data_IF_162535406530
#
_entry.id   IF_162535406530
#
_cell.length_a   1.000
_cell.length_b   1.000
_cell.length_c   1.000
_cell.angle_alpha   90.00
_cell.angle_beta   90.00
_cell.angle_gamma   90.00
#
_symmetry.space_group_name_H-M   'P 1'
#
loop_
_entity.id
_entity.type
_entity.pdbx_description
1 polymer ?
#
# COMPACT_ATOMS: atom_id res chain seq x y z
N UNK A 1 -5.84 -11.90 21.00
CA UNK A 1 -6.35 -12.40 22.29
C UNK A 1 -7.43 -13.85 21.83
N UNK A 2 -7.95 -13.93 20.56
CA UNK A 2 -8.82 -14.86 20.79
C UNK A 2 -8.89 -16.34 19.99
N UNK A 3 -7.52 -15.93 19.22
CA UNK A 3 -6.69 -17.22 19.35
C UNK A 3 -5.86 -17.98 20.10
N UNK A 4 -5.38 -17.26 21.05
CA UNK A 4 -4.95 -18.06 22.62
C UNK A 4 -5.69 -18.28 23.30
N UNK A 5 -6.82 -18.05 23.50
CA UNK A 5 -7.73 -18.25 24.26
C UNK A 5 -8.70 -19.66 23.91
N UNK A 6 -8.87 -19.69 22.57
CA UNK A 6 -9.26 -20.71 22.06
C UNK A 6 -8.11 -21.92 22.12
N UNK A 7 -7.15 -21.50 22.15
CA UNK A 7 -5.68 -22.63 21.95
C UNK A 7 -5.84 -23.00 23.53
N UNK A 8 -6.25 -22.40 24.59
CA UNK A 8 -6.76 -23.01 25.85
C UNK A 8 -7.55 -23.69 26.11
N UNK A 9 -8.43 -23.85 25.71
CA UNK A 9 -9.91 -24.45 25.29
C UNK A 9 -9.34 -26.27 25.44
N UNK A 10 -10.17 -27.08 26.87
CA UNK A 10 -9.95 -28.24 26.87
C UNK A 10 -10.50 -28.96 24.84
N UNK A 11 -11.57 -28.76 24.46
CA UNK A 11 -12.04 -28.91 23.10
C UNK A 11 -10.90 -28.98 22.33
N UNK A 12 -10.23 -30.28 21.76
CA UNK A 12 -9.49 -30.16 20.85
C UNK A 12 -9.56 -29.45 19.22
N UNK A 13 -10.80 -29.94 18.90
CA UNK A 13 -10.93 -28.58 17.34
C UNK A 13 -10.80 -27.42 17.93
N UNK A 14 -11.51 -26.80 19.46
CA UNK A 14 -10.72 -25.34 19.74
C UNK A 14 -9.66 -25.10 20.01
N UNK A 15 -9.19 -25.63 20.24
CA UNK A 15 -7.40 -25.69 20.57
C UNK A 15 -6.78 -25.91 19.16
N UNK A 16 -6.88 -27.29 18.22
CA UNK A 16 -6.47 -26.72 16.69
C UNK A 16 -6.84 -25.35 16.25
N UNK A 17 -8.22 -25.05 16.37
CA UNK A 17 -8.11 -23.50 15.75
C UNK A 17 -7.92 -22.50 16.18
N UNK A 18 -7.74 -22.28 17.47
CA UNK A 18 -6.76 -21.64 18.01
C UNK A 18 -5.22 -21.85 17.75
N UNK A 19 -4.60 -22.62 17.58
CA UNK A 19 -3.14 -22.70 17.01
C UNK A 19 -2.83 -22.40 15.52
N UNK A 20 -4.42 -22.28 14.85
CA UNK A 20 -3.99 -22.18 13.28
C UNK A 20 -4.61 -20.90 13.67
N UNK A 21 -5.45 -20.01 14.22
CA UNK A 21 -5.31 -18.68 14.32
C UNK A 21 -3.86 -17.77 14.54
N UNK A 22 -3.57 -17.99 15.65
CA UNK A 22 -1.56 -17.54 16.01
C UNK A 22 -0.94 -18.06 14.88
N UNK A 23 -1.15 -19.05 13.57
CA UNK A 23 -0.09 -19.33 12.78
C UNK A 23 -0.48 -18.30 11.92
N UNK A 24 -1.31 -17.74 11.30
CA UNK A 24 -1.80 -17.16 10.28
C UNK A 24 -1.63 -15.75 11.00
N UNK A 25 -1.82 -15.00 11.95
CA UNK A 25 -1.83 -14.19 12.65
C UNK A 25 -0.30 -13.39 12.28
N UNK A 26 0.96 -13.80 12.04
CA UNK A 26 2.01 -13.41 11.71
C UNK A 26 2.08 -13.10 9.62
N UNK A 27 1.05 -13.79 9.10
CA UNK A 27 1.55 -14.02 7.71
C UNK A 27 0.14 -12.86 7.59
N UNK A 28 -1.04 -12.77 8.54
CA UNK A 28 -1.80 -11.59 7.94
C UNK A 28 -1.40 -10.38 8.39
N UNK A 29 0.20 -10.24 9.23
CA UNK A 29 0.30 -8.69 9.61
C UNK A 29 1.21 -8.01 8.30
N UNK A 30 1.63 -9.54 8.13
CA UNK A 30 2.85 -8.93 7.01
C UNK A 30 1.96 -8.68 5.11
N UNK A 31 1.24 -9.56 5.11
CA UNK A 31 0.21 -9.26 3.79
C UNK A 31 -0.45 -7.70 3.91
N UNK A 32 -0.77 -7.56 5.37
CA UNK A 32 -1.55 -6.06 5.42
C UNK A 32 -0.93 -5.17 5.15
N UNK A 33 0.47 -5.18 5.70
CA UNK A 33 1.61 -4.02 5.69
C UNK A 33 1.53 -4.06 3.69
N UNK A 34 2.14 -4.92 3.26
CA UNK A 34 2.26 -4.60 1.94
C UNK A 34 0.74 -4.37 1.16
N UNK A 35 -0.54 -4.85 0.96
CA UNK A 35 -1.45 -4.20 1.00
C UNK A 35 -2.08 -2.95 1.29
N UNK A 36 -1.78 -2.88 2.59
CA UNK A 36 -2.01 -1.71 3.01
C UNK A 36 -0.91 -0.19 2.45
N UNK A 37 0.71 -0.84 2.08
CA UNK A 37 0.91 0.46 1.32
C UNK A 37 0.88 0.57 0.16
N UNK A 38 0.79 -0.74 -1.02
CA UNK A 38 -0.24 -0.63 -1.67
C UNK A 38 -1.03 0.14 -2.05
N UNK A 39 -2.30 0.37 -1.55
CA UNK A 39 -3.01 0.80 -1.51
C UNK A 39 -3.22 2.80 -0.80
N UNK A 40 -2.23 2.88 -0.22
CA UNK A 40 -1.63 4.23 0.23
C UNK A 40 -1.13 5.17 -1.36
N UNK A 41 -0.62 4.46 -1.97
CA UNK A 41 0.10 4.79 -3.57
C UNK A 41 -1.57 4.84 -4.09
N UNK A 42 -1.92 3.88 -4.12
CA UNK A 42 -3.30 4.01 -5.35
C UNK A 42 -4.36 4.80 -5.04
N UNK A 43 -4.74 5.31 -3.50
CA UNK A 43 -5.27 5.97 -2.78
C UNK A 43 -4.65 7.25 -3.47
N UNK A 44 -3.64 7.93 -2.83
CA UNK A 44 -2.84 9.08 -3.19
C UNK A 44 -2.95 9.07 -4.42
N UNK A 45 -2.44 8.25 -5.63
CA UNK A 45 -2.35 8.56 -7.04
C UNK A 45 -3.49 8.54 -7.67
N UNK A 46 -4.56 8.55 -7.30
CA UNK A 46 -5.70 8.56 -7.47
C UNK A 46 -6.16 9.90 -7.28
N UNK A 47 -6.13 10.74 -6.33
CA UNK A 47 -6.23 12.15 -5.85
C UNK A 47 -5.28 13.21 -6.67
N UNK A 48 -4.06 12.36 -7.03
CA UNK A 48 -3.24 13.35 -7.73
C UNK A 48 -3.69 13.30 -9.34
N UNK A 49 -4.18 12.29 -10.01
CA UNK A 49 -4.72 12.29 -11.10
C UNK A 49 -5.72 13.06 -11.53
N UNK A 50 -6.82 12.46 -10.47
CA UNK A 50 -8.10 13.15 -10.82
C UNK A 50 -7.61 14.88 -10.63
N UNK A 51 -7.06 15.55 -9.86
CA UNK A 51 -6.92 16.73 -9.51
C UNK A 51 -5.68 17.59 -10.99
N UNK A 52 -5.56 16.40 -12.01
CA UNK A 52 -4.70 17.00 -13.14
C UNK A 52 -5.46 16.96 -14.43
N UNK A 53 -6.74 17.02 -15.00
CA UNK A 53 -7.66 17.18 -15.54
C UNK A 53 -6.98 16.21 -16.94
N UNK A 54 -5.58 16.87 -17.68
CA UNK A 54 -4.50 16.60 -18.77
C UNK A 54 -4.48 15.04 -18.74
N UNK A 55 -3.81 14.64 -17.05
CA UNK A 55 -3.48 13.16 -16.63
C UNK A 55 -4.69 12.19 -16.72
N UNK A 56 -5.84 12.84 -16.13
CA UNK A 56 -7.22 12.13 -15.82
C UNK A 56 -7.47 11.27 -17.51
N UNK A 57 -7.56 12.44 -18.19
CA UNK A 57 -8.14 12.40 -19.72
C UNK A 57 -6.89 10.71 -20.57
N UNK A 58 -5.94 11.70 -20.32
CA UNK A 58 -4.96 10.84 -20.92
C UNK A 58 -4.52 9.35 -20.94
N UNK A 59 -4.97 8.93 -19.59
CA UNK A 59 -5.22 7.68 -18.81
C UNK A 59 -6.83 6.73 -19.35
N UNK A 60 -7.87 7.67 -19.47
CA UNK A 60 -9.02 7.23 -20.13
C UNK A 60 -8.71 7.13 -21.91
N UNK A 61 -8.36 8.36 -22.41
CA UNK A 61 -8.30 7.86 -24.01
C UNK A 61 -7.22 6.72 -24.03
N UNK A 62 -6.13 6.03 -23.04
CA UNK A 62 -5.48 4.95 -23.64
C UNK A 62 -6.53 3.86 -23.40
N UNK A 63 -7.46 3.51 -22.53
CA UNK A 63 -8.56 2.74 -22.26
C UNK A 63 -9.58 2.65 -22.94
N UNK A 64 -10.46 3.66 -23.63
CA UNK A 64 -11.10 3.47 -24.03
C UNK A 64 -11.89 2.45 -24.96
N UNK A 65 -11.13 1.94 -26.18
CA UNK A 65 -10.97 0.72 -26.96
C UNK A 65 -10.88 -0.42 -26.23
N UNK A 66 -10.73 -0.19 -25.17
CA UNK A 66 -10.76 -1.69 -24.54
C UNK A 66 -11.91 -2.17 -23.82
N UNK A 67 -12.08 -3.74 -23.47
CA UNK A 67 -13.45 -4.00 -22.43
C UNK A 67 -13.69 -3.01 -21.18
N UNK A 68 -14.71 -3.51 -20.74
CA UNK A 68 -15.87 -2.84 -19.22
C UNK A 68 -14.82 -2.75 -18.23
N UNK A 69 -14.53 -4.43 -18.28
CA UNK A 69 -13.43 -4.62 -16.84
C UNK A 69 -11.84 -3.88 -17.36
N UNK A 70 -10.96 -3.76 -18.14
CA UNK A 70 -10.19 -3.12 -18.22
C UNK A 70 -10.30 -1.44 -18.07
N UNK A 71 -11.06 -0.66 -18.26
CA UNK A 71 -11.48 0.35 -18.17
C UNK A 71 -11.98 1.04 -16.74
N UNK A 72 -12.20 -0.33 -16.06
CA UNK A 72 -12.55 0.09 -14.41
C UNK A 72 -11.01 -0.24 -13.71
N UNK A 73 -10.10 -1.39 -14.05
CA UNK A 73 -8.93 -1.84 -13.29
C UNK A 73 -7.70 -1.00 -14.29
N UNK A 74 -7.60 -0.62 -15.48
CA UNK A 74 -6.53 -0.13 -15.53
C UNK A 74 -6.34 1.52 -15.44
N UNK A 75 -7.36 2.27 -15.18
CA UNK A 75 -7.27 3.69 -14.40
C UNK A 75 -6.77 3.56 -13.11
N UNK A 76 -7.71 2.40 -12.26
CA UNK A 76 -7.17 2.50 -10.90
C UNK A 76 -5.49 2.06 -10.82
N UNK A 77 -5.11 1.28 -11.44
CA UNK A 77 -3.35 1.01 -11.53
C UNK A 77 -2.86 1.85 -12.08
N UNK A 78 -3.08 2.64 -12.94
CA UNK A 78 -2.27 3.70 -13.58
C UNK A 78 -2.13 4.69 -12.51
N UNK A 79 -3.28 5.34 -11.61
CA UNK A 79 -3.31 6.45 -10.60
C UNK A 79 -2.18 5.48 -9.52
N UNK A 80 -2.10 4.58 -9.25
CA UNK A 80 -1.24 3.63 -8.35
C UNK A 80 0.30 3.79 -8.72
N UNK A 81 0.54 3.42 -9.85
CA UNK A 81 1.89 3.88 -10.68
C UNK A 81 1.97 5.24 -10.90
N UNK A 82 1.25 6.31 -10.78
CA UNK A 82 1.38 7.66 -10.42
C UNK A 82 1.41 8.31 -9.37
N UNK A 83 0.76 7.78 -8.40
CA UNK A 83 0.89 7.31 -7.25
C UNK A 83 2.25 7.36 -6.17
N UNK A 84 3.00 5.92 -7.28
CA UNK A 84 4.34 5.75 -5.96
C UNK A 84 5.50 6.38 -6.95
N UNK A 85 5.21 7.11 -8.01
CA UNK A 85 6.18 7.74 -8.78
C UNK A 85 6.42 8.54 -7.90
N UNK A 86 5.30 10.01 -7.43
CA UNK A 86 5.18 10.86 -7.07
C UNK A 86 5.67 11.11 -5.27
N UNK A 87 5.14 9.89 -4.75
CA UNK A 87 5.66 9.67 -3.44
C UNK A 87 7.32 9.49 -3.55
N UNK A 88 8.20 8.39 -4.16
CA UNK A 88 8.75 8.55 -4.38
C UNK A 88 9.83 9.67 -5.16
N UNK A 89 9.25 10.67 -5.79
CA UNK A 89 9.77 12.24 -6.03
C UNK A 89 9.92 12.99 -4.75
N UNK A 90 9.01 12.85 -4.07
CA UNK A 90 8.70 13.77 -2.72
C UNK A 90 9.48 12.95 -1.47
N UNK A 91 9.82 11.70 -1.15
CA UNK A 91 10.79 11.67 -0.84
C UNK A 91 12.37 11.96 -1.04
N UNK A 92 12.51 11.24 -1.86
CA UNK A 92 14.17 11.74 -2.96
C UNK A 92 14.00 13.33 -2.35
N UNK A 93 13.27 14.10 -2.70
CA UNK A 93 13.22 15.86 -2.00
C UNK A 93 13.40 15.82 -0.96
N UNK A 94 12.69 15.28 0.16
CA UNK A 94 12.50 15.00 1.75
C UNK A 94 14.21 14.56 1.84
N UNK A 95 14.55 13.80 1.82
CA UNK A 95 15.88 12.99 1.81
C UNK A 95 16.88 13.76 1.60
N UNK A 96 16.97 14.44 0.16
CA UNK A 96 17.89 15.47 0.16
C UNK A 96 17.80 16.73 1.31
N UNK A 97 16.83 17.26 1.18
CA UNK A 97 16.72 18.32 2.31
C UNK A 97 17.35 17.70 3.51
N UNK A 98 17.15 16.85 4.01
CA UNK A 98 17.47 16.01 5.14
C UNK A 98 18.90 16.22 5.28
N UNK A 99 19.73 15.31 4.38
CA UNK A 99 20.76 15.79 4.07
C UNK A 99 21.89 16.88 3.71
N UNK A 100 21.55 17.87 3.48
CA UNK A 100 21.95 19.07 3.41
C UNK A 100 21.54 20.15 4.82
N UNK A 101 20.58 19.26 5.77
CA UNK A 101 20.13 19.80 7.19
C UNK A 101 20.73 19.32 8.25
N UNK A 102 21.48 18.48 8.39
CA UNK A 102 22.54 17.74 8.91
C UNK A 102 23.76 18.54 9.39
N UNK A 103 23.67 19.34 10.71
CA UNK A 103 25.01 19.91 11.25
C UNK A 103 26.40 18.63 11.15
N UNK A 104 26.92 19.40 10.35
CA UNK A 104 28.57 18.19 10.68
C UNK A 104 28.08 18.01 12.31
N UNK A 105 28.38 16.53 12.72
CA UNK A 105 28.91 16.52 13.63
C UNK A 105 30.65 16.73 14.31
N UNK A 106 30.55 18.00 14.74
CA UNK A 106 31.95 18.44 15.09
C UNK A 106 32.44 17.25 15.92
N UNK A 107 34.13 16.91 15.18
CA UNK A 107 34.45 16.31 15.69
C UNK A 107 35.12 16.49 16.82
N UNK A 108 35.26 15.85 17.64
CA UNK A 108 35.89 15.84 19.36
C UNK A 108 36.53 16.91 19.49
#
# INVERSE_FOLDING_TARGET
>A
DLGLWLSQRPAALARALGAGILRAAPWLMKALSVVGTAAMFLVGGGILVHGIPALHHAIQDAVQSWGRVAQVVVPTLADGVVGLIVGGLVLAGVMLVQRLRRPSASPA
#
